data_IF_904084068697
#
_entry.id   IF_904084068697
#
_cell.length_a   1.000
_cell.length_b   1.000
_cell.length_c   1.000
_cell.angle_alpha   90.00
_cell.angle_beta   90.00
_cell.angle_gamma   90.00
#
_symmetry.space_group_name_H-M   'P 1'
#
loop_
_entity.id
_entity.type
_entity.pdbx_description
1 polymer ?
#
# COMPACT_ATOMS: atom_id res chain seq x y z
N UNK A 1 58.15 -24.59 -40.07
CA UNK A 1 56.39 -24.45 -40.02
C UNK A 1 55.29 -25.28 -39.47
N UNK A 2 55.42 -26.74 -39.55
CA UNK A 2 54.75 -27.64 -39.04
C UNK A 2 54.28 -27.40 -37.30
N UNK A 3 55.17 -26.74 -36.75
CA UNK A 3 54.41 -26.66 -35.14
C UNK A 3 53.53 -25.17 -35.15
N UNK A 4 54.22 -24.29 -35.52
CA UNK A 4 53.50 -22.94 -35.81
C UNK A 4 51.85 -23.03 -35.99
N UNK A 5 51.65 -23.94 -37.08
CA UNK A 5 50.41 -24.49 -37.74
C UNK A 5 49.57 -24.91 -37.13
N UNK A 6 50.30 -26.44 -36.42
CA UNK A 6 49.40 -26.86 -35.34
C UNK A 6 49.04 -26.16 -34.34
N UNK A 7 49.99 -25.16 -33.26
CA UNK A 7 49.28 -24.17 -32.46
C UNK A 7 48.22 -23.42 -33.12
N UNK A 8 48.49 -22.27 -34.19
CA UNK A 8 47.71 -21.61 -34.88
C UNK A 8 46.02 -22.25 -35.00
N UNK A 9 46.03 -23.56 -35.45
CA UNK A 9 45.31 -24.63 -35.66
C UNK A 9 44.06 -24.56 -34.16
N UNK A 10 44.88 -24.79 -33.15
CA UNK A 10 44.85 -24.97 -31.90
C UNK A 10 44.02 -23.94 -31.22
N UNK A 11 44.47 -22.78 -31.54
CA UNK A 11 44.05 -21.28 -31.19
C UNK A 11 42.35 -20.92 -31.50
N UNK A 12 42.75 -21.49 -33.04
CA UNK A 12 41.33 -20.97 -33.91
C UNK A 12 40.34 -21.94 -33.52
N UNK A 13 40.11 -23.20 -33.03
CA UNK A 13 39.39 -24.40 -32.44
C UNK A 13 39.08 -23.82 -30.86
N UNK A 14 39.72 -23.60 -30.25
CA UNK A 14 39.64 -22.58 -28.81
C UNK A 14 38.67 -21.61 -29.05
N UNK A 15 38.95 -20.66 -30.05
CA UNK A 15 38.25 -19.78 -30.63
C UNK A 15 36.99 -20.03 -30.98
N UNK A 16 36.89 -20.65 -31.78
CA UNK A 16 35.47 -21.33 -32.48
C UNK A 16 34.52 -22.00 -31.23
N UNK A 17 35.30 -23.26 -30.04
CA UNK A 17 34.67 -23.19 -29.34
C UNK A 17 34.06 -22.64 -28.59
N UNK A 18 34.54 -21.30 -28.01
CA UNK A 18 34.43 -20.09 -27.23
C UNK A 18 33.35 -19.66 -27.98
N UNK A 19 33.65 -19.07 -29.01
CA UNK A 19 32.32 -18.28 -29.92
C UNK A 19 30.77 -18.94 -29.62
N UNK A 20 30.79 -20.61 -29.61
CA UNK A 20 29.98 -21.62 -30.06
C UNK A 20 29.48 -21.72 -28.32
N UNK A 21 30.44 -21.85 -27.42
CA UNK A 21 29.53 -21.72 -26.13
C UNK A 21 28.65 -20.49 -25.55
N UNK A 22 29.68 -19.15 -25.85
CA UNK A 22 28.87 -18.15 -25.93
C UNK A 22 27.80 -18.04 -26.55
N UNK A 23 27.82 -18.37 -27.95
CA UNK A 23 26.41 -18.43 -28.63
C UNK A 23 25.21 -19.22 -28.43
N UNK A 24 25.38 -20.13 -27.62
CA UNK A 24 24.79 -21.29 -26.64
C UNK A 24 24.22 -20.77 -25.58
N UNK A 25 25.08 -20.04 -25.03
CA UNK A 25 24.64 -19.06 -23.55
C UNK A 25 23.41 -18.30 -23.64
N UNK A 26 23.96 -17.23 -25.01
CA UNK A 26 23.30 -15.95 -25.45
C UNK A 26 21.92 -16.64 -25.75
N UNK A 27 22.41 -17.67 -26.52
CA UNK A 27 20.64 -18.33 -27.16
C UNK A 27 19.78 -18.74 -25.95
N UNK A 28 20.13 -19.84 -25.23
CA UNK A 28 19.36 -20.49 -24.12
C UNK A 28 18.76 -19.31 -23.11
N UNK A 29 19.85 -18.03 -22.77
CA UNK A 29 18.99 -16.49 -22.41
C UNK A 29 17.82 -15.77 -23.06
N UNK A 30 18.28 -15.98 -24.17
CA UNK A 30 17.60 -15.38 -24.96
C UNK A 30 15.95 -16.05 -24.79
N UNK A 31 15.70 -17.44 -24.63
CA UNK A 31 14.89 -18.55 -24.74
C UNK A 31 14.33 -18.16 -23.51
N UNK A 32 15.06 -18.34 -22.39
CA UNK A 32 14.45 -18.22 -21.36
C UNK A 32 13.81 -17.06 -20.45
N UNK A 33 14.24 -16.15 -21.53
CA UNK A 33 13.37 -14.44 -21.00
C UNK A 33 12.19 -14.80 -21.41
N UNK A 34 11.82 -15.11 -22.87
CA UNK A 34 11.14 -14.72 -23.68
C UNK A 34 9.71 -16.50 -23.45
N UNK A 35 10.39 -17.23 -22.40
CA UNK A 35 9.49 -18.09 -21.87
C UNK A 35 8.77 -17.01 -20.72
N UNK A 36 10.01 -16.70 -19.87
CA UNK A 36 9.27 -15.83 -18.63
C UNK A 36 8.35 -15.24 -19.25
N UNK A 37 8.45 -14.17 -19.98
CA UNK A 37 7.66 -12.96 -20.74
C UNK A 37 6.69 -13.68 -20.78
N UNK A 38 6.45 -14.59 -21.68
CA UNK A 38 4.71 -15.10 -21.61
C UNK A 38 4.24 -16.01 -20.84
N UNK A 39 4.51 -16.77 -19.40
CA UNK A 39 4.56 -16.52 -18.01
C UNK A 39 3.81 -16.11 -17.55
N UNK A 40 4.73 -14.93 -17.65
CA UNK A 40 4.09 -13.09 -16.87
C UNK A 40 3.37 -13.15 -17.51
N UNK A 41 3.09 -12.64 -18.40
CA UNK A 41 1.85 -11.99 -19.52
C UNK A 41 0.49 -13.05 -18.72
N UNK A 42 0.58 -14.40 -18.67
CA UNK A 42 -0.44 -15.48 -18.99
C UNK A 42 -1.01 -15.13 -17.35
N UNK A 43 -0.10 -15.29 -16.22
CA UNK A 43 -0.29 -15.01 -14.86
C UNK A 43 -0.93 -13.71 -14.35
N UNK A 44 -0.47 -13.04 -14.88
CA UNK A 44 -1.61 -11.46 -14.89
C UNK A 44 -2.59 -11.42 -15.48
N UNK A 45 -3.01 -11.66 -16.47
CA UNK A 45 -4.69 -11.77 -17.36
C UNK A 45 -4.98 -12.50 -16.72
N UNK A 46 -5.03 -13.49 -15.72
CA UNK A 46 -5.36 -14.64 -14.61
C UNK A 46 -5.62 -13.49 -13.59
N UNK A 47 -4.81 -12.81 -12.93
CA UNK A 47 -4.66 -12.46 -11.65
C UNK A 47 -5.71 -11.29 -11.98
N UNK A 48 -5.96 -10.80 -13.19
CA UNK A 48 -6.76 -9.54 -13.40
C UNK A 48 -8.36 -9.80 -13.65
N UNK A 49 -8.13 -10.99 -14.17
CA UNK A 49 -9.70 -11.61 -14.16
C UNK A 49 -10.44 -11.89 -12.76
N UNK A 50 -9.69 -12.57 -11.82
CA UNK A 50 -9.88 -12.89 -10.39
C UNK A 50 -9.95 -11.39 -9.55
N UNK A 51 -9.18 -10.83 -10.06
CA UNK A 51 -9.08 -9.05 -8.71
C UNK A 51 -10.71 -8.12 -9.32
N UNK A 52 -11.10 -8.67 -10.80
CA UNK A 52 -12.13 -7.74 -11.38
C UNK A 52 -13.54 -8.59 -10.96
N UNK A 53 -13.02 -10.14 -10.46
CA UNK A 53 -14.62 -10.70 -9.69
C UNK A 53 -13.92 -10.24 -8.28
N UNK A 54 -12.95 -10.44 -7.57
CA UNK A 54 -13.34 -10.21 -6.10
C UNK A 54 -14.02 -8.56 -5.85
N UNK A 55 -13.34 -7.41 -7.07
CA UNK A 55 -13.41 -6.24 -6.92
C UNK A 55 -15.52 -5.75 -7.30
N UNK A 56 -16.05 -6.85 -8.01
CA UNK A 56 -16.96 -7.02 -8.58
C UNK A 56 -18.12 -7.18 -7.71
N UNK A 57 -17.36 -8.58 -6.40
CA UNK A 57 -18.36 -9.39 -5.33
C UNK A 57 -18.13 -8.01 -4.15
N UNK A 58 -17.25 -7.84 -3.92
CA UNK A 58 -17.08 -6.43 -3.07
C UNK A 58 -18.28 -4.97 -3.34
N UNK A 59 -17.99 -4.86 -4.34
CA UNK A 59 -18.55 -3.46 -4.98
C UNK A 59 -20.34 -4.12 -5.13
N UNK A 60 -20.76 -5.61 -4.96
CA UNK A 60 -22.00 -5.94 -4.94
C UNK A 60 -22.70 -5.64 -2.99
N UNK A 61 -21.42 -6.15 -1.74
CA UNK A 61 -21.74 -6.15 -1.09
C UNK A 61 -21.75 -4.53 -0.49
N UNK A 62 -20.79 -4.13 -0.77
CA UNK A 62 -20.31 -2.65 0.23
C UNK A 62 -21.36 -2.01 0.10
N UNK A 63 -23.21 -1.75 -0.50
CA UNK A 63 -23.95 -1.17 0.02
C UNK A 63 -24.59 -1.64 1.29
N UNK A 64 -24.52 -3.12 1.81
CA UNK A 64 -24.93 -3.73 2.54
C UNK A 64 -23.84 -3.80 3.67
N UNK A 65 -24.43 -2.92 5.14
CA UNK A 65 -23.07 -3.13 5.86
C UNK A 65 -22.98 -4.73 6.54
N UNK A 66 -23.52 -5.52 6.46
CA UNK A 66 -23.89 -6.86 7.50
C UNK A 66 -23.04 -7.48 6.83
N UNK A 67 -23.72 -7.71 5.32
CA UNK A 67 -23.30 -8.66 4.16
C UNK A 67 -21.40 -8.17 4.20
N UNK A 68 -21.14 -6.85 4.11
CA UNK A 68 -19.96 -6.60 4.08
C UNK A 68 -18.53 -7.07 5.58
N UNK A 69 -19.19 -6.81 5.68
CA UNK A 69 -19.19 -7.24 7.82
C UNK A 69 -18.47 -8.98 7.75
N UNK A 70 -19.58 -9.29 7.42
CA UNK A 70 -19.59 -11.27 7.34
C UNK A 70 -18.41 -11.53 6.37
N UNK A 71 -18.33 -10.48 5.27
CA UNK A 71 -17.54 -11.31 3.98
C UNK A 71 -16.02 -11.04 4.55
N UNK A 72 -16.13 -10.01 5.00
CA UNK A 72 -14.31 -9.54 5.50
C UNK A 72 -14.14 -10.72 6.82
N UNK A 73 -14.85 -10.83 7.30
CA UNK A 73 -14.98 -11.53 8.93
C UNK A 73 -14.53 -13.37 8.02
N UNK A 74 -15.26 -13.73 7.04
CA UNK A 74 -14.86 -15.13 6.62
C UNK A 74 -14.10 -14.98 5.51
N UNK A 75 -13.20 -13.99 5.40
CA UNK A 75 -11.89 -14.39 4.96
C UNK A 75 -10.50 -13.56 6.04
N UNK A 76 -10.77 -13.24 7.59
CA UNK A 76 -10.33 -12.54 7.79
C UNK A 76 -8.69 -13.80 8.20
N UNK A 77 -8.72 -14.76 8.12
CA UNK A 77 -7.73 -15.86 8.49
C UNK A 77 -6.79 -15.20 7.39
N UNK A 78 -6.91 -15.15 6.37
CA UNK A 78 -6.00 -14.29 5.28
C UNK A 78 -5.01 -13.08 5.44
N UNK A 79 -6.13 -12.31 6.52
CA UNK A 79 -4.93 -10.78 6.76
C UNK A 79 -3.95 -10.87 7.58
N UNK A 80 -4.30 -11.86 8.82
CA UNK A 80 -4.11 -12.46 9.99
C UNK A 80 -3.03 -12.50 10.18
N UNK A 81 -2.80 -14.11 8.70
CA UNK A 81 -1.14 -14.59 9.05
C UNK A 81 -0.35 -14.15 7.96
N UNK A 82 0.23 -12.33 8.13
CA UNK A 82 0.66 -11.54 7.83
C UNK A 82 2.24 -10.68 8.53
N UNK A 83 2.87 -11.85 9.47
CA UNK A 83 4.29 -11.65 9.71
C UNK A 83 4.86 -11.97 8.66
N UNK A 84 5.47 -11.17 7.83
CA UNK A 84 6.33 -11.09 7.44
C UNK A 84 7.82 -11.97 8.33
N UNK A 85 8.49 -13.44 7.57
CA UNK A 85 9.63 -14.18 7.99
C UNK A 85 10.66 -13.23 8.26
N UNK A 86 11.01 -13.14 9.48
CA UNK A 86 12.23 -12.27 9.69
C UNK A 86 12.21 -10.76 10.17
N UNK A 87 10.90 -10.04 10.54
CA UNK A 87 11.05 -9.08 11.54
C UNK A 87 10.74 -9.26 12.72
N UNK A 88 11.45 -10.18 13.17
CA UNK A 88 11.84 -10.62 15.07
C UNK A 88 12.36 -9.39 15.37
N UNK A 89 11.59 -8.75 16.76
CA UNK A 89 12.59 -7.61 17.11
C UNK A 89 14.09 -7.41 17.58
N UNK A 90 15.06 -6.63 16.40
CA UNK A 90 16.34 -5.91 16.96
C UNK A 90 16.88 -4.86 15.72
N UNK A 91 16.38 -3.82 16.03
CA UNK A 91 17.39 -3.18 15.23
C UNK A 91 18.97 -3.58 15.27
N UNK A 92 19.25 -4.16 14.01
CA UNK A 92 20.62 -4.04 13.16
C UNK A 92 20.34 -4.52 12.00
N UNK A 93 21.17 -3.07 11.48
CA UNK A 93 21.06 -2.88 9.61
C UNK A 93 21.92 -4.78 9.74
N UNK A 94 21.19 -4.84 8.23
CA UNK A 94 21.60 -5.80 7.54
C UNK A 94 22.82 -5.75 6.19
N UNK A 95 24.07 -5.72 6.86
CA UNK A 95 24.92 -5.59 6.08
C UNK A 95 25.67 -7.13 6.55
N UNK A 96 26.52 -8.00 5.28
CA UNK A 96 27.01 -9.29 4.86
C UNK A 96 26.61 -10.29 5.31
N UNK A 97 26.31 -11.03 4.11
CA UNK A 97 27.53 -11.33 3.42
C UNK A 97 28.50 -12.82 4.11
N UNK A 98 28.60 -14.14 3.37
CA UNK A 98 29.57 -14.86 3.64
C UNK A 98 29.03 -16.14 4.61
N UNK A 99 29.49 -17.23 4.01
CA UNK A 99 29.38 -19.04 4.45
C UNK A 99 29.41 -19.46 5.64
N UNK A 100 29.06 -20.23 6.19
CA UNK A 100 29.48 -22.04 6.71
C UNK A 100 29.29 -22.03 7.85
N UNK A 101 28.79 -23.48 7.90
CA UNK A 101 29.28 -24.96 8.53
C UNK A 101 28.32 -24.60 9.82
N UNK A 102 27.48 -26.16 9.90
CA UNK A 102 27.00 -27.11 11.06
C UNK A 102 27.45 -26.83 12.51
N UNK A 103 26.36 -26.36 12.95
CA UNK A 103 26.68 -27.50 14.65
C UNK A 103 25.41 -27.46 14.84
N UNK A 104 24.84 -29.20 15.35
CA UNK A 104 23.71 -29.66 15.42
C UNK A 104 24.18 -29.66 17.32
N UNK A 105 23.03 -28.81 17.59
CA UNK A 105 22.97 -29.54 19.48
C UNK A 105 21.85 -29.00 20.25
N UNK A 106 20.97 -30.44 20.09
CA UNK A 106 19.81 -31.04 20.35
C UNK A 106 19.08 -30.32 22.02
N UNK A 107 17.96 -30.19 21.81
CA UNK A 107 17.20 -30.57 23.08
C UNK A 107 16.49 -29.65 24.11
N UNK A 108 15.11 -29.52 23.77
CA UNK A 108 14.37 -30.19 24.67
C UNK A 108 13.06 -30.28 24.17
N UNK A 109 12.61 -31.64 24.71
CA UNK A 109 10.77 -32.12 24.35
C UNK A 109 10.38 -31.81 25.72
N UNK A 110 9.27 -31.37 25.40
CA UNK A 110 8.14 -31.72 26.40
C UNK A 110 7.13 -31.34 26.44
N UNK A 111 6.22 -32.47 25.72
CA UNK A 111 5.22 -33.35 25.79
C UNK A 111 3.91 -32.86 26.17
N UNK A 112 2.44 -33.25 25.48
CA UNK A 112 1.84 -33.14 26.37
C UNK A 112 0.52 -32.57 26.53
N UNK A 113 -0.25 -32.26 25.79
CA UNK A 113 -1.69 -32.80 25.56
C UNK A 113 -3.13 -32.63 24.62
N UNK A 114 -3.45 -33.69 24.09
CA UNK A 114 -4.57 -33.61 23.36
C UNK A 114 -5.39 -33.92 24.87
N UNK A 115 -7.09 -32.90 24.52
CA UNK A 115 -8.04 -33.28 25.42
C UNK A 115 -9.38 -33.20 23.90
N UNK A 116 -9.29 -33.78 23.54
CA UNK A 116 -10.60 -33.91 22.37
C UNK A 116 -11.51 -34.12 23.88
N UNK A 117 -12.64 -33.29 23.42
CA UNK A 117 -14.03 -34.09 23.56
C UNK A 117 -14.60 -33.09 25.28
N UNK A 118 -15.32 -32.29 25.01
CA UNK A 118 -16.31 -31.80 27.05
C UNK A 118 -17.86 -31.29 26.12
N UNK A 119 -18.64 -31.66 25.78
CA UNK A 119 -19.69 -31.04 25.60
C UNK A 119 -20.33 -30.88 27.37
N UNK A 120 -20.57 -29.76 27.50
CA UNK A 120 -21.25 -29.12 28.67
C UNK A 120 -22.36 -28.21 28.28
N UNK A 121 -23.33 -28.58 28.09
CA UNK A 121 -25.05 -28.14 28.00
C UNK A 121 -25.13 -27.43 29.44
N UNK A 122 -25.69 -26.41 29.70
CA UNK A 122 -26.61 -25.86 30.59
C UNK A 122 -26.04 -26.00 32.09
N UNK A 123 -25.53 -24.01 33.15
CA UNK A 123 -26.31 -24.21 34.11
C UNK A 123 -26.15 -22.97 34.24
N UNK A 124 -27.64 -22.14 34.24
CA UNK A 124 -27.78 -20.62 35.66
C UNK A 124 -27.86 -20.65 36.71
N UNK A 125 -26.86 -19.90 36.51
CA UNK A 125 -27.23 -19.23 38.12
C UNK A 125 -26.98 -17.25 38.15
N UNK A 126 -28.29 -17.60 38.91
CA UNK A 126 -28.77 -15.79 39.38
C UNK A 126 -28.32 -15.72 40.13
N UNK A 127 -28.17 -14.74 40.61
CA UNK A 127 -27.24 -14.17 41.90
C UNK A 127 -26.45 -13.02 42.04
N UNK A 128 -27.12 -11.64 41.73
CA UNK A 128 -26.17 -10.44 42.39
C UNK A 128 -25.63 -10.01 42.83
N UNK A 129 -25.10 -8.74 42.69
CA UNK A 129 -24.64 -7.57 43.09
C UNK A 129 -24.01 -6.49 42.48
N UNK A 130 -25.13 -5.88 42.28
CA UNK A 130 -24.64 -4.16 41.62
C UNK A 130 -25.28 -3.17 42.77
N UNK A 131 -24.25 -2.60 43.50
CA UNK A 131 -25.12 -1.81 44.42
C UNK A 131 -24.73 -0.25 43.92
N UNK A 132 -25.72 -0.01 43.80
CA UNK A 132 -25.15 1.99 42.95
C UNK A 132 -26.50 2.96 42.99
N UNK A 133 -27.47 2.99 43.20
CA UNK A 133 -28.44 3.32 42.87
C UNK A 133 -28.27 4.84 42.35
N UNK A 134 -28.80 5.11 41.23
CA UNK A 134 -30.24 6.35 42.09
C UNK A 134 -30.83 7.06 40.48
N UNK A 135 -32.25 6.27 40.57
CA UNK A 135 -33.33 6.61 39.26
C UNK A 135 -33.71 7.48 40.65
N UNK A 136 -34.27 8.64 39.41
CA UNK A 136 -34.98 9.62 40.67
C UNK A 136 -36.01 9.98 39.02
N UNK A 137 -37.07 9.17 38.83
CA UNK A 137 -38.63 9.44 38.82
C UNK A 137 -38.60 10.75 37.74
N UNK A 138 -38.92 10.81 36.31
CA UNK A 138 -40.36 10.97 35.52
C UNK A 138 -40.98 9.99 34.30
N UNK A 139 -41.80 9.53 34.44
CA UNK A 139 -43.30 9.18 33.48
C UNK A 139 -42.64 9.41 31.98
N UNK A 140 -42.89 7.77 31.86
CA UNK A 140 -43.35 7.42 30.63
C UNK A 140 -44.64 7.97 29.80
N UNK A 141 -45.32 8.60 29.60
CA UNK A 141 -46.66 8.84 28.78
C UNK A 141 -46.62 9.32 27.77
N UNK A 142 -46.66 8.73 26.39
CA UNK A 142 -47.07 9.23 25.23
C UNK A 142 -45.58 9.32 24.08
N UNK A 143 -45.32 9.04 23.46
CA UNK A 143 -45.92 9.15 21.52
C UNK A 143 -44.96 8.10 20.91
N UNK A 144 -46.22 6.87 20.17
CA UNK A 144 -45.90 6.22 19.34
C UNK A 144 -46.03 6.89 17.97
N UNK A 145 -44.59 6.76 17.96
CA UNK A 145 -43.37 6.66 16.79
C UNK A 145 -43.26 5.70 15.81
N UNK A 146 -44.18 4.96 15.31
CA UNK A 146 -44.37 3.95 13.99
C UNK A 146 -44.32 5.07 12.62
N UNK A 147 -43.24 5.00 12.30
CA UNK A 147 -42.97 4.97 10.85
C UNK A 147 -42.18 6.25 10.96
N UNK A 148 -41.07 6.81 10.77
CA UNK A 148 -40.43 7.84 10.30
C UNK A 148 -39.08 7.50 9.85
N UNK A 149 -39.15 7.09 8.74
CA UNK A 149 -37.93 6.56 7.85
C UNK A 149 -37.30 8.67 7.68
N UNK A 150 -36.09 8.61 8.93
CA UNK A 150 -35.10 9.50 8.38
C UNK A 150 -34.24 9.23 7.34
N UNK A 151 -34.40 8.99 6.32
CA UNK A 151 -33.63 9.60 4.59
C UNK A 151 -33.35 10.98 5.31
N UNK A 152 -31.53 11.41 5.51
CA UNK A 152 -30.90 12.40 5.08
C UNK A 152 -30.73 12.85 6.79
N UNK A 153 -30.03 12.68 7.17
CA UNK A 153 -29.40 13.74 8.26
C UNK A 153 -28.03 14.35 8.08
N UNK A 154 -28.04 15.71 7.26
CA UNK A 154 -27.14 15.95 7.29
C UNK A 154 -26.23 15.75 8.77
N UNK A 155 -25.04 15.80 8.50
CA UNK A 155 -24.55 15.93 10.27
C UNK A 155 -23.22 17.42 10.13
N UNK A 156 -23.99 18.35 9.37
CA UNK A 156 -23.73 19.38 9.64
C UNK A 156 -23.90 19.97 11.15
N UNK A 157 -23.03 19.99 12.12
CA UNK A 157 -23.26 20.57 13.45
C UNK A 157 -23.73 19.48 14.91
N UNK A 158 -22.89 18.68 14.47
CA UNK A 158 -22.92 18.43 16.34
C UNK A 158 -21.20 18.07 16.80
N UNK A 159 -21.02 18.96 17.52
CA UNK A 159 -19.61 18.55 18.15
C UNK A 159 -19.70 17.47 19.42
N UNK A 160 -19.71 15.92 18.58
CA UNK A 160 -19.19 14.79 19.74
C UNK A 160 -17.83 15.68 19.90
N UNK A 161 -17.62 16.38 20.64
CA UNK A 161 -16.14 16.22 21.60
C UNK A 161 -16.13 14.54 22.17
N UNK A 162 -15.46 14.27 21.48
CA UNK A 162 -14.61 12.70 21.30
C UNK A 162 -14.08 13.11 22.91
N UNK A 163 -14.67 12.34 23.51
CA UNK A 163 -13.85 11.87 25.43
C UNK A 163 -12.44 11.67 24.87
N UNK A 164 -11.60 12.41 25.46
CA UNK A 164 -9.99 12.01 24.94
C UNK A 164 -9.69 10.91 25.53
N UNK A 165 -8.98 10.45 25.43
CA UNK A 165 -8.78 9.13 26.19
C UNK A 165 -8.89 8.80 27.77
N UNK A 166 -9.40 8.14 28.30
CA UNK A 166 -9.33 7.81 29.53
C UNK A 166 -7.98 7.56 29.99
N UNK A 167 -7.07 8.93 30.81
CA UNK A 167 -5.85 8.57 32.00
C UNK A 167 -5.92 7.69 31.98
N UNK A 168 -4.84 6.66 31.29
CA UNK A 168 -3.76 5.73 31.84
C UNK A 168 -3.47 4.75 30.67
N UNK A 169 -3.90 5.00 29.43
CA UNK A 169 -3.64 4.10 28.59
C UNK A 169 -2.48 5.06 27.80
N UNK A 170 -1.54 4.61 27.48
CA UNK A 170 -0.05 5.94 26.95
C UNK A 170 -0.28 4.81 25.31
N UNK A 171 -0.99 5.88 24.53
CA UNK A 171 -1.40 5.79 23.29
C UNK A 171 0.22 6.19 22.26
N UNK A 172 1.14 5.61 21.64
CA UNK A 172 2.16 5.61 21.24
C UNK A 172 2.31 7.17 20.58
N UNK A 173 2.92 8.04 21.04
CA UNK A 173 3.59 9.18 20.22
C UNK A 173 3.47 9.10 18.68
N UNK A 174 2.84 9.99 18.30
CA UNK A 174 2.69 9.91 16.58
C UNK A 174 4.09 9.52 15.81
N UNK A 175 5.57 9.91 15.98
CA UNK A 175 6.34 9.24 15.84
C UNK A 175 6.70 7.98 16.14
N UNK A 176 6.44 7.45 17.08
CA UNK A 176 6.72 5.79 17.94
C UNK A 176 5.71 5.05 16.86
N UNK A 177 4.20 5.75 15.74
CA UNK A 177 3.22 4.73 15.37
C UNK A 177 4.24 4.79 14.04
N UNK A 178 4.99 5.76 13.18
CA UNK A 178 5.52 5.90 11.99
C UNK A 178 6.38 4.82 11.82
N UNK A 179 6.94 3.99 13.08
CA UNK A 179 8.09 3.05 12.81
C UNK A 179 7.19 1.46 12.70
N UNK A 180 5.67 1.69 13.02
CA UNK A 180 5.11 0.12 13.35
C UNK A 180 5.12 -0.13 11.84
N UNK A 181 4.41 -1.57 11.89
CA UNK A 181 3.98 -2.41 10.76
C UNK A 181 2.63 -2.46 10.67
N UNK A 182 2.01 -2.67 9.60
CA UNK A 182 0.62 -2.12 9.51
C UNK A 182 0.00 -3.41 10.11
N UNK A 183 0.41 -4.98 10.24
CA UNK A 183 -0.20 -5.35 11.05
C UNK A 183 -0.09 -5.30 12.61
N UNK A 184 1.16 -4.31 13.11
CA UNK A 184 1.03 -4.05 14.71
C UNK A 184 0.05 -2.63 14.65
N UNK A 185 -0.13 -1.88 13.83
CA UNK A 185 -0.97 -0.38 13.66
C UNK A 185 -2.41 -1.27 13.83
N UNK A 186 -2.61 -2.27 13.10
CA UNK A 186 -4.50 -2.75 12.95
C UNK A 186 -4.68 -3.41 14.50
N UNK A 187 -3.68 -3.49 15.10
CA UNK A 187 -3.39 -4.05 17.03
C UNK A 187 -3.50 -3.25 17.44
N UNK A 188 -2.90 -1.80 17.82
CA UNK A 188 -3.68 -0.76 18.05
C UNK A 188 -5.10 0.04 18.25
N UNK A 189 -5.89 -0.16 16.74
CA UNK A 189 -6.57 0.84 15.99
C UNK A 189 -7.29 0.25 14.92
N UNK A 190 -8.95 -0.18 14.65
CA UNK A 190 -9.14 -0.59 13.63
C UNK A 190 -9.26 0.74 12.09
N UNK A 191 -8.62 0.37 11.25
CA UNK A 191 -8.74 1.19 9.82
C UNK A 191 -9.68 2.58 9.84
N UNK A 192 -10.80 2.11 9.87
CA UNK A 192 -11.98 3.13 10.37
C UNK A 192 -11.88 4.36 11.00
N UNK A 193 -11.39 3.95 12.00
CA UNK A 193 -11.40 4.73 13.01
C UNK A 193 -10.00 5.69 13.13
N UNK A 194 -8.98 4.81 12.87
CA UNK A 194 -7.46 5.58 12.63
C UNK A 194 -7.81 6.30 11.57
N UNK A 195 -8.49 6.13 10.02
CA UNK A 195 -8.71 7.32 9.24
C UNK A 195 -9.36 8.11 9.54
N UNK A 196 -10.70 8.17 10.70
CA UNK A 196 -11.03 9.71 10.96
C UNK A 196 -9.98 10.35 11.93
N UNK A 197 -9.45 9.89 12.68
CA UNK A 197 -8.16 9.99 13.88
C UNK A 197 -7.71 11.49 12.90
N UNK A 198 -6.74 10.43 12.08
CA UNK A 198 -5.95 10.86 11.11
C UNK A 198 -6.00 12.06 10.05
N UNK A 199 -7.52 11.98 9.60
CA UNK A 199 -8.12 13.18 8.77
C UNK A 199 -8.21 14.39 9.92
N UNK A 200 -9.00 14.52 11.08
CA UNK A 200 -8.82 15.26 12.07
C UNK A 200 -7.42 16.25 11.99
N UNK A 201 -6.49 15.34 12.53
CA UNK A 201 -5.49 15.85 12.86
C UNK A 201 -4.39 16.53 11.35
N UNK A 202 -4.54 15.83 10.05
CA UNK A 202 -4.47 16.09 9.11
C UNK A 202 -4.91 17.38 8.72
N UNK A 203 -6.74 17.92 8.75
CA UNK A 203 -7.33 19.30 8.94
C UNK A 203 -6.53 20.22 10.08
N UNK A 204 -6.13 19.79 10.80
CA UNK A 204 -5.42 20.60 11.89
C UNK A 204 -4.25 21.26 11.53
N UNK A 205 -3.39 20.51 10.61
CA UNK A 205 -2.03 20.57 9.94
C UNK A 205 -2.35 21.90 9.30
N UNK A 206 -3.28 21.66 8.50
CA UNK A 206 -3.66 21.95 7.17
C UNK A 206 -3.88 23.60 7.39
N UNK A 207 -5.12 23.62 8.34
CA UNK A 207 -5.65 25.14 9.07
C UNK A 207 -4.25 25.61 9.50
N UNK A 208 -3.74 24.76 10.45
CA UNK A 208 -2.41 25.80 10.80
C UNK A 208 -0.88 26.05 10.37
N UNK A 209 -0.92 25.85 8.91
CA UNK A 209 0.14 25.48 7.88
C UNK A 209 0.49 27.37 7.52
N UNK A 210 1.80 27.57 7.80
CA UNK A 210 2.43 28.49 7.49
C UNK A 210 2.69 29.08 6.48
N UNK A 211 3.36 27.70 5.95
CA UNK A 211 4.18 27.90 4.09
C UNK A 211 3.26 28.00 3.64
N UNK A 212 3.06 28.77 2.21
CA UNK A 212 2.36 28.76 0.68
C UNK A 212 2.84 28.05 -0.06
N UNK A 213 2.34 27.15 -0.48
CA UNK A 213 2.68 25.97 -1.46
C UNK A 213 1.32 26.44 -2.82
N UNK A 214 0.40 27.24 -3.04
CA UNK A 214 -0.79 28.31 -4.00
C UNK A 214 0.43 27.95 -5.05
N UNK A 215 1.79 28.73 -5.21
CA UNK A 215 2.33 28.85 -6.37
C UNK A 215 3.27 27.83 -7.33
N UNK A 216 2.82 26.10 -6.02
CA UNK A 216 3.66 24.85 -6.61
C UNK A 216 2.88 24.75 -8.11
N UNK A 217 3.66 23.92 -9.32
CA UNK A 217 3.13 23.42 -10.29
C UNK A 217 3.10 21.74 -9.66
N UNK A 218 2.29 21.09 -9.77
CA UNK A 218 2.35 19.83 -9.08
C UNK A 218 2.15 18.33 -10.11
N UNK A 219 2.88 17.66 -10.41
CA UNK A 219 2.41 16.07 -11.22
C UNK A 219 2.31 14.77 -10.10
N UNK A 220 1.01 14.30 -10.75
CA UNK A 220 0.92 13.53 -9.78
C UNK A 220 0.87 11.99 -10.91
N UNK A 221 2.21 11.44 -11.03
CA UNK A 221 2.41 10.02 -11.37
C UNK A 221 1.78 9.15 -10.79
N UNK A 222 0.89 8.48 -11.29
CA UNK A 222 0.47 7.00 -10.82
C UNK A 222 -0.63 6.15 -12.01
N UNK A 223 -1.25 5.37 -10.79
CA UNK A 223 -2.79 4.50 -11.82
C UNK A 223 -3.70 4.75 -11.61
N UNK A 224 -5.25 3.62 -11.00
CA UNK A 224 -6.37 3.76 -11.18
C UNK A 224 -7.10 4.62 -9.77
N UNK A 225 -5.79 4.69 -9.10
CA UNK A 225 -6.26 5.70 -7.71
C UNK A 225 -6.02 6.95 -7.91
N UNK A 226 -4.88 7.16 -8.58
CA UNK A 226 -4.29 8.75 -9.22
C UNK A 226 -5.71 8.74 -10.04
N UNK A 227 -5.73 8.27 -11.25
CA UNK A 227 -6.79 8.58 -11.99
C UNK A 227 -8.34 8.84 -11.85
N UNK A 228 -8.57 8.45 -10.29
CA UNK A 228 -9.65 7.97 -10.13
C UNK A 228 -10.84 7.22 -11.23
N UNK A 229 -9.96 6.02 -11.14
CA UNK A 229 -10.56 5.42 -12.58
C UNK A 229 -12.01 4.59 -12.50
N UNK A 230 -12.55 4.04 -10.78
CA UNK A 230 -14.01 3.66 -10.43
C UNK A 230 -14.96 4.65 -10.78
N UNK A 231 -14.83 5.82 -10.30
CA UNK A 231 -15.54 7.26 -11.04
C UNK A 231 -16.04 7.34 -12.12
N UNK A 232 -15.00 6.61 -13.46
CA UNK A 232 -14.88 7.35 -14.78
C UNK A 232 -16.43 7.35 -15.60
N UNK A 233 -17.42 6.73 -15.14
CA UNK A 233 -19.07 6.59 -15.19
C UNK A 233 -19.40 7.92 -15.10
N UNK A 234 -19.47 8.76 -13.81
CA UNK A 234 -19.39 10.05 -13.48
C UNK A 234 -19.32 11.51 -14.45
N UNK A 235 -19.98 12.43 -14.67
CA UNK A 235 -19.92 13.17 -15.34
C UNK A 235 -18.65 14.37 -14.95
N UNK A 236 -17.37 14.62 -15.25
CA UNK A 236 -16.62 15.33 -15.14
C UNK A 236 -15.44 14.60 -13.52
N UNK A 237 -15.56 13.47 -13.66
CA UNK A 237 -15.21 12.65 -12.27
C UNK A 237 -13.83 12.97 -11.85
N UNK A 238 -12.99 12.92 -12.95
CA UNK A 238 -11.48 13.79 -12.48
C UNK A 238 -11.49 14.80 -11.41
N UNK A 239 -12.64 15.72 -11.50
CA UNK A 239 -12.65 16.44 -10.10
C UNK A 239 -12.81 16.18 -8.80
N UNK A 240 -13.15 14.84 -8.43
CA UNK A 240 -13.12 14.09 -7.34
C UNK A 240 -11.61 13.30 -7.05
N UNK A 241 -11.04 12.91 -7.86
CA UNK A 241 -9.73 12.37 -7.59
C UNK A 241 -8.77 13.89 -6.87
N UNK A 242 -7.78 12.47 -6.31
CA UNK A 242 -7.19 13.27 -4.72
C UNK A 242 -6.26 14.05 -5.54
N UNK A 243 -5.83 14.20 -6.79
CA UNK A 243 -4.58 15.47 -7.30
C UNK A 243 -5.65 16.59 -7.29
N UNK A 244 -6.76 16.84 -8.03
CA UNK A 244 -7.81 17.69 -7.65
C UNK A 244 -7.83 18.42 -6.56
N UNK A 245 -8.13 17.34 -5.72
CA UNK A 245 -8.45 18.23 -4.15
C UNK A 245 -7.55 18.36 -3.58
N UNK A 246 -6.23 18.03 -4.12
CA UNK A 246 -5.00 18.05 -3.42
C UNK A 246 -4.82 19.68 -3.61
N UNK A 247 -4.73 20.33 -4.89
CA UNK A 247 -4.72 21.35 -5.91
C UNK A 247 -5.93 22.45 -5.06
N UNK A 248 -6.95 21.96 -4.46
CA UNK A 248 -7.93 22.63 -3.90
C UNK A 248 -7.54 23.34 -2.94
N UNK A 249 -7.25 21.87 -2.12
CA UNK A 249 -6.27 22.12 -0.61
C UNK A 249 -5.41 23.12 -0.69
N UNK A 250 -4.78 22.84 -1.18
CA UNK A 250 -3.44 23.75 -1.48
C UNK A 250 -3.21 25.26 -2.04
N UNK A 251 -4.50 25.53 -2.78
CA UNK A 251 -4.78 26.33 -3.34
C UNK A 251 -4.02 26.42 -4.80
N UNK A 252 -3.15 25.95 -5.12
CA UNK A 252 -3.02 25.67 -6.08
C UNK A 252 -3.82 25.33 -7.18
N UNK A 253 -3.78 25.68 -8.65
CA UNK A 253 -4.54 24.99 -9.93
C UNK A 253 -3.72 24.21 -11.20
N UNK A 254 -2.44 24.64 -10.61
CA UNK A 254 -1.19 23.81 -11.39
C UNK A 254 -1.15 22.51 -11.39
N UNK A 255 -2.26 21.64 -10.80
CA UNK A 255 -1.93 20.29 -10.63
C UNK A 255 -1.87 19.20 -11.83
N UNK A 256 -1.16 18.22 -12.15
CA UNK A 256 -1.20 17.63 -13.65
C UNK A 256 -1.48 16.28 -13.40
N UNK A 257 -2.47 15.62 -13.86
CA UNK A 257 -3.07 13.96 -13.07
C UNK A 257 -2.38 13.09 -14.55
N UNK A 258 -1.50 12.00 -13.97
CA UNK A 258 -1.04 11.32 -14.85
C UNK A 258 -0.88 10.22 -14.36
N UNK A 259 -2.44 9.66 -13.58
CA UNK A 259 -3.12 8.46 -13.38
C UNK A 259 -3.64 7.62 -14.86
N UNK A 260 -3.47 6.62 -14.72
CA UNK A 260 -3.58 5.71 -15.73
C UNK A 260 -4.26 4.46 -15.34
N UNK A 261 -5.27 3.87 -15.37
CA UNK A 261 -6.13 2.46 -14.62
C UNK A 261 -5.01 1.63 -15.22
N UNK A 262 -5.03 0.74 -14.17
CA UNK A 262 -4.59 -0.53 -14.32
C UNK A 262 -2.78 -0.92 -14.99
N UNK A 263 -2.02 0.66 -14.84
CA UNK A 263 -0.79 0.65 -15.14
C UNK A 263 -0.13 0.56 -13.58
N UNK A 264 1.04 0.05 -13.79
CA UNK A 264 1.95 -0.37 -12.75
C UNK A 264 3.76 0.31 -12.87
N UNK A 265 4.49 0.14 -12.16
CA UNK A 265 5.21 0.92 -11.72
C UNK A 265 6.19 -0.15 -12.53
N UNK A 266 6.50 -1.12 -12.68
CA UNK A 266 6.86 -1.78 -13.50
C UNK A 266 6.67 -2.39 -14.78
N UNK A 267 7.60 -2.88 -16.05
CA UNK A 267 7.33 -3.23 -17.19
C UNK A 267 5.86 -4.75 -17.20
N UNK A 268 5.48 -4.87 -16.23
CA UNK A 268 4.68 -5.54 -16.34
C UNK A 268 3.80 -5.47 -17.60
N UNK A 269 2.74 -4.31 -17.56
CA UNK A 269 2.20 -3.87 -18.55
C UNK A 269 2.25 -2.78 -19.56
N UNK A 270 1.41 -2.69 -20.32
CA UNK A 270 1.49 -1.25 -20.95
C UNK A 270 1.16 -0.22 -20.36
N UNK A 271 1.65 0.66 -20.38
CA UNK A 271 2.06 2.34 -19.80
C UNK A 271 2.35 2.09 -18.32
N UNK A 272 3.97 1.74 -17.60
CA UNK A 272 4.60 1.42 -17.02
C UNK A 272 4.66 2.98 -16.43
N UNK A 273 4.87 3.08 -15.40
CA UNK A 273 5.07 4.43 -14.69
C UNK A 273 7.17 4.88 -15.29
N UNK A 274 7.90 3.42 -15.24
CA UNK A 274 9.20 3.70 -15.88
C UNK A 274 9.15 4.20 -16.93
N UNK A 275 8.37 4.48 -18.01
CA UNK A 275 8.36 4.81 -19.19
C UNK A 275 7.74 5.89 -19.25
N UNK A 276 6.61 6.04 -18.45
CA UNK A 276 6.07 7.51 -18.47
C UNK A 276 5.80 8.77 -17.98
N UNK A 277 7.25 8.23 -16.56
CA UNK A 277 7.49 9.36 -16.09
C UNK A 277 8.29 10.58 -17.34
N UNK A 278 8.31 10.41 -18.34
CA UNK A 278 8.73 11.17 -19.56
C UNK A 278 7.74 12.34 -19.85
N UNK A 279 6.73 11.98 -19.79
CA UNK A 279 5.19 12.63 -19.63
C UNK A 279 5.24 13.92 -18.65
N UNK A 280 5.65 13.86 -17.81
CA UNK A 280 5.72 14.88 -16.52
C UNK A 280 6.65 16.41 -17.25
N UNK A 281 5.29 17.28 -17.28
CA UNK A 281 5.88 18.39 -17.42
C UNK A 281 7.65 19.08 -17.18
N UNK A 282 7.79 19.45 -17.94
CA UNK A 282 9.77 20.26 -17.59
C UNK A 282 9.89 20.71 -16.62
N UNK A 283 8.52 21.80 -16.24
CA UNK A 283 8.65 22.72 -15.45
C UNK A 283 7.43 22.74 -14.54
N UNK A 284 7.47 21.54 -13.90
CA UNK A 284 6.81 21.31 -12.72
C UNK A 284 7.82 20.69 -11.02
N UNK A 285 7.43 21.52 -10.39
CA UNK A 285 8.19 22.01 -9.04
C UNK A 285 7.81 20.74 -8.08
N UNK A 286 7.00 20.61 -8.12
CA UNK A 286 6.91 18.68 -7.02
C UNK A 286 5.97 17.90 -8.15
N UNK A 287 6.88 16.32 -7.82
CA UNK A 287 6.22 15.22 -8.76
C UNK A 287 5.86 14.10 -7.24
N UNK A 288 4.66 13.84 -7.29
CA UNK A 288 4.47 12.83 -6.50
C UNK A 288 4.51 11.53 -7.41
N UNK A 289 4.40 10.22 -6.70
CA UNK A 289 4.63 9.16 -7.65
C UNK A 289 3.92 7.94 -6.42
N UNK A 290 2.73 7.55 -6.72
CA UNK A 290 1.88 6.78 -5.86
C UNK A 290 1.60 5.47 -7.01
N UNK A 291 2.19 4.59 -6.42
CA UNK A 291 2.01 3.12 -6.84
C UNK A 291 2.33 1.97 -6.53
N UNK A 292 2.13 1.08 -6.96
CA UNK A 292 2.74 -0.71 -6.54
C UNK A 292 1.47 -1.74 -6.88
N UNK A 293 0.41 -0.77 -6.40
CA UNK A 293 -0.61 -2.02 -6.43
C UNK A 293 -0.87 -2.95 -7.50
N UNK A 294 -1.05 -2.46 -8.47
CA UNK A 294 -0.99 -2.88 -10.01
C UNK A 294 0.06 -4.26 -10.18
N UNK A 295 1.46 -3.98 -9.83
CA UNK A 295 2.89 -4.54 -9.87
C UNK A 295 2.10 -5.60 -8.35
N UNK A 296 1.41 -5.49 -7.37
CA UNK A 296 1.29 -6.31 -6.39
C UNK A 296 0.55 -7.58 -6.69
N UNK A 297 -0.34 -7.48 -7.38
CA UNK A 297 -1.15 -8.55 -8.10
C UNK A 297 -0.88 -9.53 -8.93
N UNK A 298 0.55 -9.60 -9.34
CA UNK A 298 1.33 -10.55 -10.63
C UNK A 298 3.35 -10.86 -9.90
N UNK A 299 3.42 -9.73 -9.04
CA UNK A 299 4.64 -10.36 -7.98
C UNK A 299 5.01 -11.48 -7.72
N UNK A 300 5.78 -12.39 -8.68
CA UNK A 300 6.50 -13.28 -8.02
C UNK A 300 7.79 -12.85 -7.47
N UNK A 301 8.94 -13.70 -6.74
CA UNK A 301 10.49 -14.02 -6.63
C UNK A 301 10.90 -13.39 -7.87
N UNK A 302 10.82 -13.54 -9.15
CA UNK A 302 11.88 -13.67 -10.13
C UNK A 302 11.24 -11.97 -10.63
N UNK A 303 9.37 -11.76 -10.80
CA UNK A 303 9.59 -10.15 -11.45
C UNK A 303 9.94 -9.27 -9.71
N UNK A 304 10.49 -9.84 -9.01
CA UNK A 304 10.82 -8.54 -7.83
C UNK A 304 12.24 -8.69 -8.42
N UNK A 305 12.72 -9.48 -8.71
CA UNK A 305 14.21 -9.11 -8.82
C UNK A 305 15.04 -8.70 -7.88
N UNK A 306 16.32 -8.09 -7.25
CA UNK A 306 17.32 -8.10 -6.51
C UNK A 306 17.95 -6.52 -6.38
N UNK A 307 18.31 -6.18 -5.59
CA UNK A 307 18.97 -4.87 -5.19
C UNK A 307 20.09 -4.82 -5.67
N UNK A 308 20.79 -5.94 -6.04
CA UNK A 308 22.16 -6.16 -6.58
C UNK A 308 22.33 -6.11 -7.86
N UNK A 309 21.27 -6.97 -8.42
CA UNK A 309 21.07 -7.37 -9.86
C UNK A 309 20.59 -5.96 -10.47
N UNK A 310 19.45 -5.45 -10.05
CA UNK A 310 18.57 -4.40 -10.52
C UNK A 310 18.35 -4.45 -12.09
N UNK A 311 17.76 -5.90 -12.30
CA UNK A 311 17.20 -6.25 -13.90
C UNK A 311 16.19 -5.83 -14.52
N UNK A 312 16.48 -4.93 -15.76
CA UNK A 312 15.16 -4.25 -15.97
C UNK A 312 14.02 -5.47 -16.07
N UNK A 313 13.25 -4.60 -15.87
CA UNK A 313 11.50 -5.63 -16.49
C UNK A 313 11.55 -6.58 -15.15
N UNK A 314 12.28 -6.13 -14.17
CA UNK A 314 11.84 -6.88 -12.63
C UNK A 314 11.08 -5.53 -11.88
N UNK A 315 10.36 -5.62 -10.47
CA UNK A 315 10.06 -4.48 -9.66
C UNK A 315 11.04 -3.50 -9.44
N UNK A 316 12.47 -4.36 -8.75
CA UNK A 316 13.36 -3.44 -7.98
C UNK A 316 14.03 -2.72 -9.05
N UNK A 317 14.43 -3.59 -10.41
CA UNK A 317 15.04 -2.61 -11.26
C UNK A 317 13.92 -1.39 -12.25
N UNK A 318 13.16 -1.77 -12.31
CA UNK A 318 12.35 -0.54 -12.89
C UNK A 318 11.83 0.06 -11.99
N UNK A 319 12.20 -0.14 -10.53
CA UNK A 319 11.93 1.30 -9.87
C UNK A 319 12.94 1.78 -9.35
N UNK A 320 14.20 1.31 -9.94
CA UNK A 320 15.39 1.94 -10.08
C UNK A 320 15.38 3.05 -10.88
N UNK A 321 15.48 2.39 -12.05
CA UNK A 321 15.15 3.32 -13.36
C UNK A 321 14.47 4.25 -13.46
N UNK A 322 13.18 4.07 -13.33
CA UNK A 322 12.05 5.39 -12.65
C UNK A 322 12.96 6.67 -11.78
N UNK A 323 13.05 5.91 -10.29
CA UNK A 323 13.64 6.78 -9.58
C UNK A 323 15.06 7.49 -9.91
N UNK A 324 16.05 7.29 -10.87
CA UNK A 324 17.04 7.44 -11.09
C UNK A 324 16.47 8.76 -12.36
N UNK A 325 15.74 8.27 -13.19
CA UNK A 325 15.39 8.92 -14.32
C UNK A 325 14.48 10.34 -14.09
N UNK A 326 13.91 10.18 -12.84
CA UNK A 326 13.36 11.49 -12.09
C UNK A 326 14.23 12.19 -11.70
N UNK A 327 15.80 11.52 -11.13
CA UNK A 327 16.55 12.51 -10.76
C UNK A 327 17.65 12.91 -11.99
N UNK A 328 17.54 12.48 -12.37
CA UNK A 328 18.43 12.83 -13.93
C UNK A 328 17.37 13.91 -14.92
N UNK A 329 16.57 13.75 -14.94
CA UNK A 329 15.60 14.78 -15.71
C UNK A 329 14.58 15.87 -14.95
N UNK A 330 14.60 15.41 -13.90
CA UNK A 330 13.57 16.62 -13.42
C UNK A 330 14.54 17.13 -11.81
N UNK A 331 15.77 17.78 -12.02
CA UNK A 331 17.07 17.86 -10.69
C UNK A 331 16.05 18.95 -9.81
N UNK A 332 15.79 20.00 -10.49
CA UNK A 332 14.80 21.15 -9.72
C UNK A 332 13.74 20.54 -9.04
N UNK A 333 13.13 19.61 -9.19
CA UNK A 333 11.76 19.25 -8.80
C UNK A 333 12.16 18.87 -7.66
N UNK A 334 11.09 18.79 -6.29
CA UNK A 334 10.75 17.94 -5.09
C UNK A 334 10.15 16.49 -5.74
N UNK A 335 11.01 15.77 -5.19
CA UNK A 335 10.17 14.13 -5.86
C UNK A 335 9.72 13.40 -4.67
N UNK A 336 8.58 13.10 -4.75
CA UNK A 336 8.03 12.51 -3.12
C UNK A 336 7.28 11.01 -3.68
N UNK A 337 7.97 10.02 -3.10
CA UNK A 337 7.00 8.48 -3.51
C UNK A 337 5.92 8.68 -2.14
N UNK A 338 4.81 7.60 -2.71
CA UNK A 338 3.97 7.46 -1.82
C UNK A 338 3.90 5.56 -1.83
N UNK A 339 4.05 4.81 -0.95
CA UNK A 339 3.61 3.23 -1.37
C UNK A 339 2.29 3.26 -1.57
N UNK A 340 1.69 1.96 -1.87
CA UNK A 340 0.31 1.72 -2.53
C UNK A 340 -0.86 1.86 -0.57
N UNK A 341 -2.02 2.36 -0.83
CA UNK A 341 -2.76 1.60 0.08
C UNK A 341 -2.34 -0.02 0.47
N UNK A 342 -3.13 0.03 1.73
CA UNK A 342 -3.60 -1.39 2.22
C UNK A 342 -4.72 -2.22 1.45
N UNK A 343 -4.68 -3.44 0.58
CA UNK A 343 -6.02 -3.88 0.08
C UNK A 343 -6.45 -4.76 0.23
N UNK A 344 -7.30 -5.15 0.26
CA UNK A 344 -8.15 -6.59 1.06
C UNK A 344 -8.10 -7.41 -0.29
N UNK A 345 -7.91 -7.30 -1.66
CA UNK A 345 -7.75 -8.09 -2.37
C UNK A 345 -6.58 -8.67 -3.32
N UNK A 346 -5.60 -7.77 -2.64
CA UNK A 346 -4.02 -9.06 -2.81
C UNK A 346 -4.06 -9.88 -1.83
N UNK A 347 -4.69 -9.45 -0.67
CA UNK A 347 -4.28 -11.17 0.25
C UNK A 347 -5.37 -11.75 -0.31
N UNK A 348 -6.80 -11.31 -0.44
CA UNK A 348 -7.50 -12.72 -1.67
C UNK A 348 -7.58 -13.23 -2.30
N UNK A 349 -6.55 -12.94 -3.18
CA UNK A 349 -5.79 -12.86 -4.92
C UNK A 349 -4.95 -14.01 -3.79
N UNK A 350 -3.90 -13.73 -3.16
CA UNK A 350 -2.90 -14.20 -2.40
C UNK A 350 -3.27 -16.14 -2.01
N UNK A 351 -4.64 -16.28 -1.62
CA UNK A 351 -4.79 -17.12 -1.04
C UNK A 351 -5.15 -18.86 -2.03
N UNK A 352 -5.55 -17.98 -3.48
CA UNK A 352 -5.17 -18.97 -4.68
C UNK A 352 -3.78 -19.10 -5.21
N UNK A 353 -2.93 -18.30 -4.74
CA UNK A 353 -1.43 -18.20 -5.42
C UNK A 353 -0.57 -18.30 -4.26
N UNK A 354 -0.28 -18.78 -3.83
CA UNK A 354 1.29 -19.25 -3.07
C UNK A 354 2.34 -18.63 -3.41
N UNK A 355 2.26 -18.71 -4.53
CA UNK A 355 3.53 -18.00 -5.44
C UNK A 355 3.39 -16.17 -5.32
N UNK A 356 2.58 -15.64 -5.09
CA UNK A 356 2.69 -14.38 -4.90
C UNK A 356 3.09 -13.79 -3.72
N UNK A 357 3.61 -13.01 -3.49
CA UNK A 357 4.73 -11.91 -2.09
C UNK A 357 3.57 -11.25 -2.03
N UNK A 358 3.39 -10.57 -0.71
CA UNK A 358 2.61 -9.87 0.75
C UNK A 358 2.97 -8.48 -0.48
N UNK A 359 1.77 -7.73 -0.28
CA UNK A 359 1.91 -6.15 -0.80
C UNK A 359 3.34 -5.66 0.09
N UNK A 360 2.80 -6.04 1.49
CA UNK A 360 4.23 -5.38 2.73
C UNK A 360 5.59 -5.44 1.80
N UNK A 361 6.02 -6.47 0.98
CA UNK A 361 7.55 -6.16 0.23
C UNK A 361 7.58 -5.32 -0.71
N UNK A 362 6.55 -4.91 -1.27
CA UNK A 362 6.76 -3.71 -2.50
C UNK A 362 6.48 -2.44 -1.88
N UNK A 363 5.59 -2.35 -0.41
CA UNK A 363 6.16 -0.94 0.26
C UNK A 363 7.45 -0.29 0.74
N UNK A 364 8.09 -2.03 0.93
CA UNK A 364 9.12 -2.19 2.15
C UNK A 364 10.38 -1.73 0.63
N UNK A 365 10.03 -2.37 -0.43
CA UNK A 365 11.43 -1.76 -1.11
C UNK A 365 11.40 -0.55 -1.98
N UNK A 366 10.10 0.02 -2.27
CA UNK A 366 9.57 1.57 -2.37
C UNK A 366 10.83 2.45 -1.22
N UNK A 367 10.64 2.42 -0.16
CA UNK A 367 10.87 2.47 0.96
C UNK A 367 12.51 2.72 1.02
N UNK A 368 12.97 1.27 0.88
CA UNK A 368 14.65 1.19 0.87
C UNK A 368 15.25 2.10 -0.56
N UNK A 369 14.49 2.21 -1.75
CA UNK A 369 15.00 2.74 -2.76
C UNK A 369 15.21 4.06 -2.65
N UNK A 370 13.56 4.32 -2.41
CA UNK A 370 14.13 6.12 -2.17
C UNK A 370 14.47 6.42 -1.18
N UNK A 371 15.01 5.77 -0.29
CA UNK A 371 15.95 6.02 0.82
C UNK A 371 17.48 6.61 0.49
N UNK A 372 17.86 5.04 -0.51
CA UNK A 372 19.35 5.54 -1.69
C UNK A 372 19.15 6.86 -2.31
N UNK A 373 18.20 7.05 -2.79
CA UNK A 373 17.87 8.61 -3.94
C UNK A 373 17.41 9.66 -2.85
N UNK A 374 17.62 9.27 -1.84
CA UNK A 374 17.07 10.77 -0.91
C UNK A 374 15.81 11.23 -1.30
N UNK A 375 14.43 10.65 -1.64
CA UNK A 375 13.13 10.88 -1.43
C UNK A 375 12.78 10.76 -0.21
N UNK A 376 11.61 11.68 -0.05
CA UNK A 376 11.36 11.20 0.80
C UNK A 376 9.51 10.56 0.66
N UNK A 377 9.27 9.83 1.47
CA UNK A 377 8.25 8.88 1.52
C UNK A 377 7.23 9.13 1.90
N UNK A 378 5.52 9.01 1.72
CA UNK A 378 4.74 8.87 2.54
C UNK A 378 3.85 7.31 2.52
N UNK A 379 4.30 7.03 3.91
CA UNK A 379 4.08 5.51 3.82
C UNK A 379 2.99 5.17 4.19
N UNK A 380 1.54 4.97 3.57
CA UNK A 380 0.49 5.27 3.10
C UNK A 380 -0.01 3.74 3.56
N UNK A 381 1.05 3.00 2.99
CA UNK A 381 0.54 1.07 3.60
C UNK A 381 1.02 0.66 4.93
N UNK A 382 1.75 1.62 5.67
CA UNK A 382 1.72 1.58 7.23
C UNK A 382 0.96 2.15 8.31
N UNK A 383 0.22 3.61 7.57
CA UNK A 383 -0.52 4.54 8.04
C UNK A 383 -1.93 3.91 9.03
N UNK A 384 -2.01 2.57 8.22
CA UNK A 384 -3.38 2.21 8.43
C UNK A 384 -4.56 2.89 8.10
N UNK A 385 -4.63 3.75 7.31
CA UNK A 385 -5.78 5.25 7.15
C UNK A 385 -6.24 4.07 5.82
N UNK A 386 -7.63 4.24 5.28
CA UNK A 386 -8.00 3.88 4.10
C UNK A 386 -7.87 1.97 3.91
N UNK A 387 -7.48 1.29 5.09
CA UNK A 387 -7.32 0.18 4.89
C UNK A 387 -8.28 -0.71 4.68
N UNK A 388 -8.54 -1.34 3.64
CA UNK A 388 -9.82 -2.00 2.65
C UNK A 388 -9.86 -3.24 3.62
N UNK A 389 -8.76 -4.06 4.26
CA UNK A 389 -9.05 -4.80 5.50
C UNK A 389 -10.31 -4.46 6.28
N UNK A 390 -10.85 -3.19 6.56
CA UNK A 390 -11.66 -3.31 7.37
C UNK A 390 -13.14 -2.60 6.68
N UNK A 391 -14.04 -3.63 6.88
CA UNK A 391 -15.15 -3.58 6.29
C UNK A 391 -16.08 -1.94 6.66
N UNK A 392 -15.94 -1.15 7.55
CA UNK A 392 -15.96 -0.09 7.59
C UNK A 392 -15.65 0.67 6.92
N UNK A 393 -14.28 0.86 6.05
CA UNK A 393 -13.70 1.32 5.22
C UNK A 393 -14.38 0.90 3.53
N UNK A 394 -14.52 -0.09 3.44
CA UNK A 394 -15.33 -0.71 1.94
C UNK A 394 -16.23 0.29 2.35
N UNK A 395 -17.27 -0.04 3.13
CA UNK A 395 -18.70 0.35 3.53
C UNK A 395 -18.59 2.41 2.72
N UNK A 396 -17.85 2.33 4.12
CA UNK A 396 -17.56 4.58 3.49
C UNK A 396 -17.24 4.71 2.66
N UNK A 397 -15.82 4.07 1.93
CA UNK A 397 -15.12 5.05 1.14
C UNK A 397 -14.78 4.50 0.40
N UNK A 398 -14.57 3.24 0.00
CA UNK A 398 -13.71 2.20 -0.62
C UNK A 398 -14.26 1.05 -1.09
N UNK A 399 -15.61 1.35 -2.09
CA UNK A 399 -16.72 0.47 -2.08
C UNK A 399 -16.37 -0.82 -2.71
N UNK A 400 -15.41 -0.90 -3.75
CA UNK A 400 -14.55 -1.94 -4.33
C UNK A 400 -13.70 -2.61 -3.24
N UNK A 401 -13.40 -2.18 -2.74
CA UNK A 401 -12.19 -2.57 -1.56
C UNK A 401 -10.56 -1.91 -2.17
N UNK A 402 -10.62 -1.48 -3.22
CA UNK A 402 -9.24 -0.81 -3.84
C UNK A 402 -9.79 0.80 -3.90
N UNK A 403 -10.01 1.08 -4.57
CA UNK A 403 -10.56 2.65 -4.83
C UNK A 403 -11.88 3.45 -3.97
N UNK A 404 -11.04 4.43 -3.50
CA UNK A 404 -11.72 5.74 -3.11
C UNK A 404 -13.55 5.81 -3.95
N UNK A 405 -13.99 5.95 -2.65
CA UNK A 405 -15.25 7.16 -3.68
C UNK A 405 -14.81 8.30 -3.46
N UNK A 406 -16.26 9.31 -3.72
CA UNK A 406 -15.51 10.82 -3.25
C UNK A 406 -14.98 11.20 -2.39
N UNK A 407 -15.97 11.28 -0.79
CA UNK A 407 -14.99 11.25 0.12
C UNK A 407 -13.99 10.64 0.77
N UNK A 408 -13.36 9.47 -0.14
CA UNK A 408 -12.32 8.81 0.34
C UNK A 408 -11.22 9.14 -0.49
N UNK A 409 -11.30 9.84 -1.76
CA UNK A 409 -10.63 10.68 -2.20
C UNK A 409 -10.27 11.98 -1.62
N UNK A 410 -11.00 12.56 -0.91
CA UNK A 410 -10.98 13.94 -0.44
C UNK A 410 -10.18 13.64 1.17
N UNK A 411 -10.16 12.78 1.42
CA UNK A 411 -9.40 12.10 2.34
C UNK A 411 -7.97 11.80 2.18
N UNK A 412 -7.79 11.58 1.00
CA UNK A 412 -6.13 10.82 0.79
C UNK A 412 -5.65 12.39 0.50
N UNK A 413 -6.57 12.91 -0.50
CA UNK A 413 -5.69 14.61 -0.44
C UNK A 413 -5.61 15.61 0.51
N UNK A 414 -6.62 15.10 1.71
CA UNK A 414 -5.96 16.14 3.31
C UNK A 414 -4.91 15.65 3.60
N UNK A 415 -4.58 14.17 3.49
CA UNK A 415 -3.63 13.56 4.07
C UNK A 415 -2.16 14.14 3.33
N UNK A 416 -2.16 13.97 1.75
CA UNK A 416 -1.00 14.23 1.00
C UNK A 416 -0.81 15.76 1.40
N UNK A 417 -1.99 16.39 1.56
CA UNK A 417 -1.51 18.14 1.84
C UNK A 417 -1.05 18.10 3.01
N UNK A 418 -1.52 17.55 4.03
CA UNK A 418 -0.81 17.97 5.48
C UNK A 418 0.74 17.37 5.14
N UNK A 419 0.88 15.94 4.53
CA UNK A 419 2.44 16.12 4.62
C UNK A 419 3.06 16.63 4.20
N UNK A 420 2.75 17.24 2.95
CA UNK A 420 3.78 17.78 1.68
C UNK A 420 3.61 19.30 3.00
N UNK A 421 2.45 19.80 3.63
CA UNK A 421 2.88 20.99 4.28
C UNK A 421 4.02 20.79 5.75
N UNK A 422 3.68 19.61 6.40
CA UNK A 422 4.76 19.35 7.53
C UNK A 422 6.28 19.06 6.87
N UNK A 423 6.88 18.57 5.86
CA UNK A 423 8.01 18.60 5.21
C UNK A 423 8.36 19.93 4.68
N UNK A 424 7.43 20.46 3.99
CA UNK A 424 7.81 22.35 3.91
C UNK A 424 8.18 22.79 5.06
N UNK A 425 7.25 22.81 5.79
CA UNK A 425 7.78 23.77 7.26
C UNK A 425 9.04 23.39 8.20
N UNK A 426 9.22 21.83 7.83
CA UNK A 426 10.24 21.52 8.47
C UNK A 426 11.97 21.96 7.89
N UNK A 427 11.50 21.74 6.33
CA UNK A 427 12.68 22.58 5.22
C UNK A 427 12.86 23.99 5.85
N UNK A 428 11.80 24.47 5.69
CA UNK A 428 11.86 26.34 5.91
C UNK A 428 12.31 26.34 7.14
N UNK A 429 12.21 25.78 8.49
CA UNK A 429 12.77 25.43 10.07
C UNK A 429 14.54 25.19 9.42
N UNK A 430 14.82 24.29 8.94
CA UNK A 430 15.93 24.04 8.91
C UNK A 430 17.00 24.90 8.48
N UNK A 431 16.24 25.51 7.34
CA UNK A 431 16.92 26.74 6.42
C UNK A 431 16.98 27.82 7.39
N UNK A 432 16.24 28.60 8.15
CA UNK A 432 16.29 29.33 9.10
C UNK A 432 17.62 29.06 10.45
N UNK A 433 17.98 27.96 11.00
CA UNK A 433 18.61 27.86 11.77
C UNK A 433 19.95 27.60 11.25
#
# INVERSE_FOLDING_TARGET
MGKVNRFLLMVIAMVVIMIAAVGIDKGMKYYEDRKWEKERIYHYEQARADIASIQTRISELSSDREAIEAFIEENKAYFDDMEVPGQDDTDQVRHEGDLAAEEDLSGNTLSGNDLSGNTVSGNDVSGNDLSGNSLSERDLSGNDLSGNTLSGNDLSGNDIIGEEPAEGEEVPGEDALKELTLAQRRRIRGSYEETILQSRQDRKTIAQATVDLSGLKIACLGDSITEAANLSSMEDYKQYSYPTKLGEILGTQNVTNLGIGGSSIGRYWDHAFVDRYQEIPADTDLIIVMGGTNDGFCLTNEDLGTFEERRERTFIGDLDELMRGLKENYPEAKIIFATPLPNVLHDMLRKERDYLLPQAVLAEDIKVLAAEYDYPVIDLYNSNILDSHDAAVIYNYMPDGVHCNEQGYELLAEHFAAELLRMYEAEEEESNS
#
